data_IF_639886657220
#
_entry.id   IF_639886657220
#
_cell.length_a   1.000
_cell.length_b   1.000
_cell.length_c   1.000
_cell.angle_alpha   90.00
_cell.angle_beta   90.00
_cell.angle_gamma   90.00
#
_symmetry.space_group_name_H-M   'P 1'
#
loop_
_entity.id
_entity.type
_entity.pdbx_description
1 polymer ?
#
# COMPACT_ATOMS: atom_id res chain seq x y z
N UNK A 1 -51.73 8.61 -88.62
CA UNK A 1 -50.79 7.83 -88.31
C UNK A 1 -50.04 8.19 -87.09
N UNK A 2 -50.61 8.04 -86.21
CA UNK A 2 -50.43 7.41 -85.19
C UNK A 2 -48.94 7.89 -84.30
N UNK A 3 -49.29 8.11 -83.15
CA UNK A 3 -48.25 8.87 -82.00
C UNK A 3 -48.97 8.33 -81.15
N UNK A 4 -48.04 8.25 -79.80
CA UNK A 4 -48.10 7.71 -78.53
C UNK A 4 -47.73 8.11 -77.68
N UNK A 5 -48.12 8.85 -77.14
CA UNK A 5 -47.09 9.68 -75.52
C UNK A 5 -47.81 8.69 -74.74
N UNK A 6 -46.85 8.30 -74.40
CA UNK A 6 -46.84 7.80 -72.28
C UNK A 6 -46.58 8.03 -71.50
N UNK A 7 -47.13 8.61 -70.81
CA UNK A 7 -47.07 9.66 -69.58
C UNK A 7 -47.08 8.84 -67.99
N UNK A 8 -45.81 8.33 -67.81
CA UNK A 8 -45.18 8.06 -66.40
C UNK A 8 -45.52 8.77 -65.81
N UNK A 9 -46.36 8.78 -64.64
CA UNK A 9 -46.35 9.49 -63.57
C UNK A 9 -45.96 9.08 -61.92
N UNK A 10 -44.74 9.32 -61.46
CA UNK A 10 -43.74 8.42 -60.66
C UNK A 10 -45.25 9.23 -59.46
N UNK A 11 -45.62 8.03 -58.93
CA UNK A 11 -46.18 7.97 -57.32
C UNK A 11 -44.46 8.38 -56.21
N UNK A 12 -44.31 9.65 -55.91
CA UNK A 12 -44.11 9.85 -54.64
C UNK A 12 -45.00 9.49 -53.58
N UNK A 13 -44.47 7.60 -52.91
CA UNK A 13 -44.98 7.35 -51.15
C UNK A 13 -44.40 8.09 -51.04
N UNK A 14 -44.95 9.07 -49.66
CA UNK A 14 -44.63 9.35 -48.91
C UNK A 14 -43.70 8.61 -47.60
N UNK A 15 -42.81 9.14 -47.34
CA UNK A 15 -42.06 9.25 -46.15
C UNK A 15 -42.01 10.04 -44.86
N UNK A 16 -43.51 10.92 -45.30
CA UNK A 16 -43.61 11.74 -44.35
C UNK A 16 -44.63 11.63 -42.98
N UNK A 17 -45.17 10.53 -43.24
CA UNK A 17 -46.10 10.01 -42.52
C UNK A 17 -45.72 9.03 -41.28
N UNK A 18 -44.59 8.61 -40.91
CA UNK A 18 -44.03 8.29 -40.01
C UNK A 18 -43.08 9.16 -38.58
N UNK A 19 -42.88 10.41 -39.01
CA UNK A 19 -42.46 11.47 -38.29
C UNK A 19 -43.38 12.01 -37.22
N UNK A 20 -44.68 12.17 -38.52
CA UNK A 20 -45.98 12.81 -38.13
C UNK A 20 -46.66 12.27 -36.37
N UNK A 21 -46.85 10.92 -37.06
CA UNK A 21 -47.11 9.88 -36.22
C UNK A 21 -46.57 9.94 -34.82
N UNK A 22 -45.20 9.72 -34.22
CA UNK A 22 -44.67 10.04 -33.07
C UNK A 22 -44.46 11.21 -32.75
N UNK A 23 -45.02 12.25 -33.41
CA UNK A 23 -45.04 13.77 -32.71
C UNK A 23 -46.41 13.84 -31.93
N UNK A 24 -47.29 13.19 -32.28
CA UNK A 24 -48.87 13.30 -31.78
C UNK A 24 -48.60 13.16 -30.62
N UNK A 25 -48.08 12.51 -30.31
CA UNK A 25 -48.08 11.66 -28.40
C UNK A 25 -47.60 12.76 -27.11
N UNK A 26 -46.91 13.77 -27.79
CA UNK A 26 -46.47 14.92 -27.06
C UNK A 26 -46.83 15.91 -26.64
N UNK A 27 -48.51 16.14 -26.70
CA UNK A 27 -49.06 17.87 -26.33
C UNK A 27 -48.87 17.77 -24.93
N UNK A 28 -49.21 16.97 -24.17
CA UNK A 28 -49.34 16.56 -22.82
C UNK A 28 -47.82 16.99 -22.00
N UNK A 29 -46.81 16.25 -22.89
CA UNK A 29 -45.65 16.61 -22.36
C UNK A 29 -45.00 18.08 -22.22
N UNK A 30 -45.53 18.55 -23.17
CA UNK A 30 -45.01 19.75 -24.03
C UNK A 30 -45.76 21.45 -22.61
N UNK A 31 -46.66 20.25 -21.95
CA UNK A 31 -46.99 21.32 -20.95
C UNK A 31 -46.62 21.46 -19.54
N UNK A 32 -45.78 20.55 -19.22
CA UNK A 32 -45.05 20.24 -18.16
C UNK A 32 -43.31 20.66 -18.09
N UNK A 33 -43.54 21.62 -19.72
CA UNK A 33 -41.71 22.10 -19.96
C UNK A 33 -42.10 23.25 -18.73
N UNK A 34 -41.45 22.48 -17.29
CA UNK A 34 -40.88 23.46 -16.52
C UNK A 34 -39.65 24.48 -16.94
N UNK A 35 -39.08 24.34 -18.22
CA UNK A 35 -38.17 25.23 -18.76
C UNK A 35 -38.07 25.91 -19.87
N UNK A 36 -39.99 26.00 -19.85
CA UNK A 36 -39.60 26.60 -21.14
C UNK A 36 -38.88 28.27 -21.36
N UNK A 37 -38.23 28.46 -22.43
CA UNK A 37 -36.89 29.19 -23.33
C UNK A 37 -37.76 30.43 -23.16
N UNK A 38 -37.44 31.57 -22.60
CA UNK A 38 -37.69 32.71 -22.67
C UNK A 38 -37.51 33.51 -23.86
N UNK A 39 -38.53 34.46 -24.78
CA UNK A 39 -38.23 34.61 -26.06
C UNK A 39 -37.25 35.59 -25.92
N UNK A 40 -35.99 35.63 -27.21
CA UNK A 40 -34.94 36.24 -27.00
C UNK A 40 -35.19 37.66 -27.07
N UNK A 41 -36.28 38.31 -27.42
CA UNK A 41 -36.83 40.21 -27.13
C UNK A 41 -37.09 40.13 -25.93
N UNK A 42 -37.08 39.05 -24.86
CA UNK A 42 -37.61 39.63 -23.44
C UNK A 42 -36.23 39.69 -22.92
N UNK A 43 -35.04 39.57 -23.19
CA UNK A 43 -34.02 39.26 -22.21
C UNK A 43 -33.19 40.69 -22.57
N UNK A 44 -33.16 41.70 -21.37
CA UNK A 44 -31.54 42.96 -21.43
C UNK A 44 -30.56 42.37 -20.73
N UNK A 45 -29.57 42.19 -21.93
CA UNK A 45 -28.04 42.09 -21.71
C UNK A 45 -27.38 43.36 -20.84
N UNK A 46 -27.43 43.44 -19.47
CA UNK A 46 -26.60 44.61 -18.49
C UNK A 46 -25.18 44.00 -18.37
N UNK A 47 -24.47 45.47 -18.15
CA UNK A 47 -22.78 44.91 -17.89
C UNK A 47 -22.71 44.30 -16.32
N UNK A 48 -23.55 44.85 -15.84
CA UNK A 48 -23.48 44.49 -13.91
C UNK A 48 -23.88 42.51 -14.61
N UNK A 49 -24.85 42.24 -15.08
CA UNK A 49 -25.40 41.36 -15.09
C UNK A 49 -24.55 40.13 -15.77
N UNK A 50 -23.52 40.67 -17.09
CA UNK A 50 -22.12 40.58 -17.74
C UNK A 50 -21.10 39.72 -16.70
N UNK A 51 -21.01 40.56 -15.65
CA UNK A 51 -19.84 40.64 -14.52
C UNK A 51 -20.22 39.76 -13.86
N UNK A 52 -21.75 39.40 -13.25
CA UNK A 52 -21.69 38.36 -12.24
C UNK A 52 -22.11 37.21 -13.00
N UNK A 53 -22.19 37.11 -14.42
CA UNK A 53 -22.48 35.47 -14.99
C UNK A 53 -20.22 34.99 -15.33
N UNK A 54 -19.58 36.05 -15.15
CA UNK A 54 -18.19 35.99 -15.32
C UNK A 54 -17.67 35.03 -13.58
N UNK A 55 -18.21 36.14 -13.01
CA UNK A 55 -17.81 35.32 -11.71
C UNK A 55 -18.67 34.36 -11.34
N UNK A 56 -19.86 33.82 -12.00
CA UNK A 56 -20.41 32.62 -11.54
C UNK A 56 -19.66 31.16 -12.89
N UNK A 57 -19.43 31.75 -13.63
CA UNK A 57 -18.69 30.65 -14.32
C UNK A 57 -17.26 30.62 -13.89
N UNK A 58 -16.48 31.33 -13.62
CA UNK A 58 -15.30 31.29 -12.53
C UNK A 58 -15.28 30.47 -11.25
N UNK A 59 -16.06 30.90 -10.63
CA UNK A 59 -16.34 30.09 -9.31
C UNK A 59 -17.22 28.42 -9.48
N UNK A 60 -17.84 28.14 -10.84
CA UNK A 60 -18.41 26.35 -11.06
C UNK A 60 -16.88 25.91 -11.55
N UNK A 61 -16.00 26.86 -12.47
CA UNK A 61 -15.04 26.19 -12.50
C UNK A 61 -13.76 25.73 -11.41
N UNK A 62 -13.93 26.70 -10.46
CA UNK A 62 -13.02 26.26 -9.22
C UNK A 62 -13.57 25.59 -8.83
N UNK A 63 -15.23 25.34 -8.54
CA UNK A 63 -15.36 24.10 -7.71
C UNK A 63 -15.16 22.66 -8.60
N UNK A 64 -15.55 23.06 -9.81
CA UNK A 64 -15.54 21.31 -10.63
C UNK A 64 -13.81 20.91 -10.90
N UNK A 65 -12.75 21.96 -10.61
CA UNK A 65 -11.66 21.80 -10.23
C UNK A 65 -11.51 20.83 -8.91
N UNK A 66 -11.93 21.28 -7.92
CA UNK A 66 -12.09 20.71 -6.62
C UNK A 66 -12.96 19.17 -6.49
N UNK A 67 -14.11 19.26 -6.98
CA UNK A 67 -14.71 18.20 -7.36
C UNK A 67 -13.74 16.89 -8.10
N UNK A 68 -13.02 17.54 -8.97
CA UNK A 68 -12.32 16.46 -10.07
C UNK A 68 -10.93 15.88 -8.93
N UNK A 69 -10.26 16.95 -8.23
CA UNK A 69 -9.66 16.44 -7.12
C UNK A 69 -9.81 15.36 -6.28
N UNK A 70 -11.05 15.56 -5.97
CA UNK A 70 -11.57 14.70 -4.55
C UNK A 70 -12.34 13.54 -5.27
N UNK A 71 -12.64 13.45 -6.66
CA UNK A 71 -12.65 12.26 -7.52
C UNK A 71 -11.48 11.19 -7.38
N UNK A 72 -10.48 12.16 -7.92
CA UNK A 72 -9.34 11.10 -8.18
C UNK A 72 -8.79 11.04 -6.65
N UNK A 73 -9.02 11.51 -5.26
CA UNK A 73 -8.56 11.01 -4.27
C UNK A 73 -9.28 9.88 -3.46
N UNK A 74 -8.37 8.52 -3.35
CA UNK A 74 -9.15 7.86 -2.75
C UNK A 74 -9.22 8.00 -1.48
N UNK A 75 -10.08 7.62 -0.90
CA UNK A 75 -10.64 8.03 0.76
C UNK A 75 -9.89 6.60 1.45
N UNK A 76 -9.55 7.13 2.69
CA UNK A 76 -8.62 6.11 3.94
C UNK A 76 -9.78 5.93 4.65
N UNK A 77 -9.95 5.22 5.24
CA UNK A 77 -10.53 5.07 6.55
C UNK A 77 -10.08 3.92 7.04
N UNK A 78 -9.58 4.20 8.36
CA UNK A 78 -8.76 2.84 9.88
C UNK A 78 -9.29 2.98 10.74
N UNK A 79 -9.95 1.85 11.06
CA UNK A 79 -10.71 0.86 11.99
C UNK A 79 -10.21 0.22 12.72
N UNK A 80 -10.31 0.16 13.80
CA UNK A 80 -9.60 -0.44 15.20
C UNK A 80 -10.74 -1.81 15.64
N UNK A 81 -10.63 -3.01 15.57
CA UNK A 81 -10.63 -3.96 16.19
C UNK A 81 -9.92 -5.52 16.96
N UNK A 82 -10.57 -5.84 17.26
CA UNK A 82 -9.77 -7.44 18.28
C UNK A 82 -9.22 -8.67 17.12
N UNK A 83 -8.33 -8.95 17.05
CA UNK A 83 -7.73 -9.56 16.16
C UNK A 83 -8.66 -10.97 16.58
N UNK A 84 -9.29 -12.04 15.71
CA UNK A 84 -10.33 -13.11 15.66
C UNK A 84 -9.56 -14.31 15.10
N UNK A 85 -8.30 -14.00 13.98
CA UNK A 85 -7.38 -15.05 13.53
C UNK A 85 -7.09 -15.75 14.17
N UNK A 86 -7.67 -16.61 14.80
CA UNK A 86 -7.13 -18.32 15.29
C UNK A 86 -6.96 -19.06 14.29
N UNK A 87 -5.58 -19.96 15.20
CA UNK A 87 -4.75 -20.67 13.83
C UNK A 87 -4.42 -20.50 12.45
N UNK A 88 -4.06 -19.33 12.52
CA UNK A 88 -3.12 -18.77 11.34
C UNK A 88 -1.92 -18.66 11.30
N UNK A 89 -0.83 -18.77 10.31
CA UNK A 89 0.49 -18.82 10.55
C UNK A 89 1.02 -17.73 10.10
N UNK A 90 2.41 -17.13 10.77
CA UNK A 90 2.78 -16.07 10.72
C UNK A 90 3.87 -15.85 9.53
N UNK A 91 3.85 -15.74 8.32
CA UNK A 91 4.73 -15.57 7.41
C UNK A 91 5.88 -14.42 7.65
N UNK A 92 6.71 -14.69 7.17
CA UNK A 92 8.05 -13.87 8.03
C UNK A 92 9.31 -13.65 6.70
N UNK A 93 9.13 -12.93 6.09
CA UNK A 93 10.04 -12.80 4.76
C UNK A 93 11.51 -12.35 5.72
N UNK A 94 12.53 -12.16 5.22
CA UNK A 94 14.10 -11.99 6.09
C UNK A 94 15.32 -11.97 4.70
N UNK A 95 15.62 -11.02 4.35
CA UNK A 95 16.92 -10.66 3.74
C UNK A 95 17.81 -9.62 4.73
N UNK A 96 18.76 -10.44 5.44
CA UNK A 96 19.61 -10.14 6.22
C UNK A 96 20.88 -10.28 5.55
N UNK A 97 22.11 -9.44 5.48
CA UNK A 97 22.92 -9.77 4.73
C UNK A 97 23.99 -8.93 6.31
N UNK A 98 25.35 -10.24 6.35
CA UNK A 98 26.51 -9.81 7.55
C UNK A 98 27.58 -9.92 6.78
N UNK A 99 28.18 -8.94 6.36
CA UNK A 99 29.61 -8.17 5.57
C UNK A 99 30.66 -9.50 5.73
N UNK A 100 31.02 -9.89 7.61
CA UNK A 100 32.16 -10.37 7.58
C UNK A 100 31.73 -11.56 8.39
N UNK A 101 30.67 -11.90 8.76
CA UNK A 101 30.28 -13.24 9.64
C UNK A 101 30.21 -14.86 8.53
N UNK A 102 31.48 -15.40 8.47
CA UNK A 102 31.29 -16.22 7.43
C UNK A 102 29.94 -17.61 7.66
N UNK A 103 29.44 -17.79 6.65
CA UNK A 103 27.86 -18.81 6.72
C UNK A 103 28.40 -20.16 7.59
N UNK A 104 29.42 -20.58 7.31
CA UNK A 104 29.48 -21.82 8.24
C UNK A 104 29.62 -21.69 10.10
N UNK A 105 29.51 -20.25 10.44
CA UNK A 105 29.49 -20.15 11.19
C UNK A 105 28.23 -19.27 12.14
N UNK A 106 27.46 -18.32 11.09
CA UNK A 106 26.17 -18.17 10.92
C UNK A 106 25.08 -19.26 11.19
N UNK A 107 24.77 -19.36 12.65
CA UNK A 107 23.53 -20.44 13.17
C UNK A 107 21.78 -19.59 12.86
N UNK A 108 21.23 -19.68 12.57
CA UNK A 108 19.50 -19.02 12.85
C UNK A 108 18.68 -20.24 13.66
N UNK A 109 18.81 -19.56 14.31
CA UNK A 109 17.42 -19.93 15.30
C UNK A 109 16.42 -19.42 15.72
N UNK A 110 14.59 -20.10 15.43
CA UNK A 110 13.65 -19.66 15.46
C UNK A 110 12.64 -20.13 16.97
N UNK A 111 12.20 -19.73 17.88
CA UNK A 111 11.54 -20.43 18.93
C UNK A 111 10.24 -19.50 19.34
N UNK A 112 9.58 -19.90 20.26
CA UNK A 112 8.50 -19.20 20.45
C UNK A 112 8.11 -18.87 21.79
N UNK A 113 7.44 -18.13 22.36
CA UNK A 113 7.41 -17.71 23.81
C UNK A 113 7.79 -19.34 24.62
N UNK A 114 7.02 -20.14 24.40
CA UNK A 114 6.98 -21.63 25.27
C UNK A 114 8.54 -22.00 25.02
N UNK A 115 9.55 -21.29 24.63
CA UNK A 115 10.67 -22.13 24.24
C UNK A 115 10.75 -23.41 23.18
N UNK A 116 9.51 -23.43 22.11
CA UNK A 116 9.57 -24.62 21.46
C UNK A 116 10.27 -24.09 20.11
N UNK A 117 11.24 -25.03 19.79
CA UNK A 117 11.92 -24.42 18.13
C UNK A 117 10.81 -24.75 17.63
N UNK A 118 10.51 -23.72 16.52
CA UNK A 118 10.21 -24.15 15.38
C UNK A 118 10.87 -24.55 14.38
N UNK A 119 10.67 -25.96 14.39
CA UNK A 119 11.34 -26.53 13.10
C UNK A 119 11.39 -26.69 11.98
N UNK A 120 10.66 -25.91 11.27
CA UNK A 120 10.30 -25.73 9.74
C UNK A 120 11.07 -24.28 9.36
N UNK A 121 11.64 -23.58 10.67
CA UNK A 121 12.50 -22.59 9.69
C UNK A 121 13.94 -22.97 9.40
N UNK A 122 14.61 -24.17 9.29
CA UNK A 122 15.43 -24.46 8.77
C UNK A 122 15.48 -24.97 7.44
N UNK A 123 14.44 -25.22 6.98
CA UNK A 123 14.20 -25.40 5.39
C UNK A 123 14.12 -24.40 4.54
N UNK A 124 13.55 -23.62 4.86
CA UNK A 124 13.16 -22.09 4.09
C UNK A 124 13.85 -21.10 4.13
N UNK A 125 15.01 -20.90 4.67
CA UNK A 125 16.48 -20.12 4.80
C UNK A 125 16.91 -20.09 4.39
N UNK A 126 17.67 -19.55 3.14
CA UNK A 126 19.06 -20.02 2.22
C UNK A 126 20.20 -18.76 3.01
N UNK A 127 21.04 -19.74 2.98
CA UNK A 127 22.61 -19.09 3.33
C UNK A 127 23.61 -18.50 2.22
N UNK A 128 23.28 -17.33 1.78
CA UNK A 128 24.58 -17.79 0.46
C UNK A 128 25.98 -16.47 0.70
N UNK A 129 27.24 -17.72 0.29
CA UNK A 129 28.37 -17.08 0.83
C UNK A 129 28.63 -15.80 0.14
N UNK A 130 29.19 -14.36 0.65
CA UNK A 130 29.88 -13.50 0.09
C UNK A 130 31.73 -13.28 -0.09
N UNK A 131 31.41 -12.66 -1.17
CA UNK A 131 33.09 -12.32 -0.84
C UNK A 131 33.19 -10.92 -0.34
N UNK A 132 34.92 -10.65 -0.12
CA UNK A 132 34.60 -9.04 0.94
C UNK A 132 34.46 -8.28 -0.11
N UNK A 133 33.59 -8.17 -1.66
CA UNK A 133 32.89 -7.10 -1.92
C UNK A 133 31.36 -7.17 -1.93
N UNK A 134 31.16 -8.33 -0.93
CA UNK A 134 29.49 -8.43 -1.27
C UNK A 134 29.21 -9.29 -2.58
N UNK A 135 29.84 -9.60 -3.47
CA UNK A 135 29.14 -10.52 -4.58
C UNK A 135 29.21 -11.81 -3.62
N UNK A 136 27.92 -12.76 -4.20
CA UNK A 136 27.77 -14.04 -4.41
C UNK A 136 28.70 -14.88 -4.17
N UNK A 137 29.45 -15.88 -3.97
CA UNK A 137 30.21 -16.92 -4.16
C UNK A 137 29.65 -18.36 -4.58
N UNK A 138 29.23 -18.33 -3.67
CA UNK A 138 27.66 -19.79 -3.38
C UNK A 138 26.90 -19.62 -2.51
N UNK A 139 26.07 -21.31 -2.62
CA UNK A 139 25.03 -20.87 -1.65
C UNK A 139 25.88 -22.28 -0.43
N UNK A 140 25.30 -21.90 0.92
CA UNK A 140 26.00 -23.07 1.59
C UNK A 140 24.71 -23.50 2.16
N UNK A 141 24.95 -24.96 2.21
CA UNK A 141 24.02 -26.36 2.54
C UNK A 141 25.10 -26.50 3.77
N UNK A 142 23.88 -25.73 4.80
CA UNK A 142 24.19 -26.38 6.25
C UNK A 142 24.42 -28.03 6.44
N UNK A 143 25.34 -28.84 6.68
CA UNK A 143 25.47 -29.98 7.25
C UNK A 143 24.44 -30.25 8.15
N UNK A 144 23.21 -31.12 7.49
CA UNK A 144 22.60 -31.90 7.94
C UNK A 144 22.39 -32.07 9.60
N UNK A 145 21.92 -31.59 10.95
CA UNK A 145 22.24 -31.86 12.12
C UNK A 145 21.46 -32.80 12.14
N UNK A 146 21.07 -34.02 12.60
CA UNK A 146 20.54 -34.77 13.27
C UNK A 146 19.43 -34.47 14.20
N UNK A 147 18.24 -34.04 14.00
CA UNK A 147 17.41 -33.69 15.18
C UNK A 147 16.83 -34.99 15.70
N UNK A 148 17.25 -35.21 17.30
CA UNK A 148 16.78 -36.12 17.75
C UNK A 148 16.09 -35.61 18.83
N UNK A 149 14.26 -35.09 18.08
CA UNK A 149 13.25 -34.95 19.37
C UNK A 149 13.88 -33.39 20.13
N UNK A 150 14.15 -32.43 19.17
CA UNK A 150 14.93 -30.88 19.58
C UNK A 150 16.52 -30.96 20.43
N UNK A 151 17.09 -31.78 20.21
CA UNK A 151 18.28 -32.24 20.44
C UNK A 151 19.28 -31.95 19.21
N UNK A 152 19.42 -30.98 18.67
CA UNK A 152 19.96 -31.09 17.55
C UNK A 152 22.01 -31.02 17.76
N UNK A 153 22.35 -32.50 17.45
CA UNK A 153 23.43 -32.71 17.69
C UNK A 153 24.47 -32.01 15.85
N UNK A 154 25.12 -31.39 16.11
CA UNK A 154 25.71 -30.83 14.91
C UNK A 154 26.95 -31.86 15.49
N UNK A 155 27.21 -32.93 14.29
CA UNK A 155 28.31 -33.58 13.98
C UNK A 155 29.71 -32.68 13.63
N UNK A 156 30.59 -32.01 14.74
CA UNK A 156 31.87 -31.57 14.95
C UNK A 156 32.70 -32.25 13.24
N UNK A 157 32.92 -31.87 11.86
CA UNK A 157 33.98 -32.36 11.32
C UNK A 157 35.40 -31.63 11.60
N UNK A 158 36.38 -32.72 11.54
CA UNK A 158 37.68 -32.05 11.73
C UNK A 158 38.01 -30.86 11.16
N UNK A 159 37.51 -31.17 9.76
CA UNK A 159 37.52 -30.47 8.62
C UNK A 159 36.95 -28.44 8.97
N UNK A 160 36.00 -28.43 9.26
CA UNK A 160 34.97 -27.43 9.73
C UNK A 160 36.02 -26.17 10.20
N UNK A 161 36.89 -26.14 11.20
CA UNK A 161 37.66 -25.59 11.88
C UNK A 161 38.51 -25.02 10.49
N UNK A 162 39.24 -25.65 9.76
CA UNK A 162 39.78 -25.11 8.62
C UNK A 162 39.32 -24.15 7.70
N UNK A 163 37.77 -24.79 7.00
CA UNK A 163 36.85 -23.97 6.30
C UNK A 163 36.38 -22.78 7.33
N UNK A 164 36.35 -22.59 8.65
CA UNK A 164 36.24 -21.15 8.97
C UNK A 164 37.05 -20.29 9.08
N UNK A 165 38.09 -20.70 9.25
CA UNK A 165 39.61 -20.12 9.05
C UNK A 165 39.11 -19.57 8.14
N UNK A 166 39.37 -20.35 6.93
CA UNK A 166 39.58 -20.33 5.56
C UNK A 166 38.92 -18.63 4.97
N UNK A 167 37.57 -19.06 5.56
CA UNK A 167 36.82 -18.15 5.05
C UNK A 167 36.48 -16.85 5.96
N UNK A 168 36.94 -16.61 6.88
CA UNK A 168 37.68 -15.77 8.07
C UNK A 168 38.79 -15.16 7.41
N UNK A 169 39.88 -15.49 6.26
CA UNK A 169 41.25 -14.79 6.45
C UNK A 169 40.71 -14.21 4.74
N UNK A 170 39.43 -15.01 3.97
CA UNK A 170 39.29 -14.39 2.71
C UNK A 170 38.06 -12.90 2.95
N UNK A 171 37.53 -13.08 4.30
CA UNK A 171 36.66 -12.02 4.71
C UNK A 171 35.45 -11.73 4.01
N UNK A 172 35.09 -13.64 4.00
CA UNK A 172 33.73 -14.09 3.75
C UNK A 172 32.76 -13.31 4.40
N UNK A 173 31.49 -12.85 4.17
CA UNK A 173 30.54 -12.62 4.20
C UNK A 173 28.60 -13.59 4.15
N UNK A 174 28.02 -13.23 4.80
CA UNK A 174 26.99 -14.37 4.74
C UNK A 174 24.97 -13.71 4.36
N UNK A 175 24.93 -14.15 3.41
CA UNK A 175 23.59 -13.25 3.06
C UNK A 175 22.58 -14.25 3.62
N UNK A 176 21.63 -13.93 4.53
CA UNK A 176 20.77 -14.94 5.10
C UNK A 176 19.20 -14.25 4.84
N UNK A 177 18.63 -14.94 3.25
CA UNK A 177 17.50 -14.64 3.16
C UNK A 177 16.70 -16.33 2.85
N UNK A 178 15.10 -15.54 2.81
CA UNK A 178 14.17 -16.61 2.60
C UNK A 178 12.62 -16.27 3.49
N UNK A 179 11.91 -17.41 3.35
CA UNK A 179 10.66 -17.15 4.20
C UNK A 179 10.66 -18.44 5.36
N UNK A 180 10.17 -17.46 6.36
CA UNK A 180 9.77 -18.59 7.76
C UNK A 180 8.11 -18.39 7.55
N UNK A 181 7.04 -19.23 7.70
CA UNK A 181 5.95 -19.81 8.40
C UNK A 181 6.71 -20.22 9.98
N UNK A 182 6.13 -19.16 10.62
CA UNK A 182 5.87 -19.00 12.21
C UNK A 182 4.37 -19.30 12.83
N UNK A 183 4.45 -20.01 14.13
CA UNK A 183 2.81 -19.73 14.69
C UNK A 183 2.50 -18.07 14.87
N UNK A 184 1.26 -18.05 14.78
CA UNK A 184 0.72 -16.42 15.30
C UNK A 184 0.95 -16.34 16.99
N UNK A 185 1.90 -16.44 17.05
CA UNK A 185 2.41 -15.91 18.85
C UNK A 185 3.50 -15.16 19.05
N UNK A 186 4.22 -14.99 20.40
CA UNK A 186 5.13 -13.82 20.78
C UNK A 186 6.24 -14.84 19.94
N UNK A 187 7.33 -14.76 19.43
CA UNK A 187 8.13 -15.49 19.37
C UNK A 187 10.10 -14.86 18.81
N UNK A 188 10.93 -15.39 18.86
CA UNK A 188 12.28 -14.84 18.65
C UNK A 188 12.82 -15.40 17.50
N UNK A 189 13.64 -14.91 16.62
CA UNK A 189 14.54 -15.04 15.43
C UNK A 189 15.66 -14.64 16.04
N UNK A 190 16.94 -15.55 15.99
CA UNK A 190 18.02 -15.32 16.72
C UNK A 190 18.98 -16.04 15.61
N UNK A 191 20.07 -14.65 15.03
CA UNK A 191 21.43 -15.15 14.48
C UNK A 191 22.59 -15.03 15.75
N UNK A 192 23.45 -15.69 15.61
CA UNK A 192 24.16 -16.40 16.49
C UNK A 192 25.95 -17.16 16.06
N UNK A 193 26.79 -17.24 16.69
CA UNK A 193 27.87 -17.90 16.00
C UNK A 193 27.36 -19.72 16.82
N UNK A 194 26.08 -20.06 16.57
CA UNK A 194 25.54 -21.30 16.56
C UNK A 194 26.07 -21.97 18.08
N UNK A 195 25.75 -23.43 18.31
CA UNK A 195 26.06 -23.95 19.75
C UNK A 195 27.52 -24.74 19.94
N UNK A 196 28.20 -24.48 18.71
CA UNK A 196 29.55 -24.62 18.85
C UNK A 196 30.21 -24.08 19.99
N UNK A 197 30.88 -25.39 20.82
CA UNK A 197 31.34 -24.84 21.97
C UNK A 197 32.74 -23.55 21.98
N UNK A 198 32.48 -22.84 22.66
CA UNK A 198 33.29 -22.10 23.52
C UNK A 198 34.81 -21.85 23.30
N UNK A 199 35.29 -22.99 23.42
CA UNK A 199 36.38 -23.44 23.11
C UNK A 199 36.80 -23.58 21.27
N UNK A 200 35.99 -23.83 20.69
CA UNK A 200 35.86 -23.82 19.25
C UNK A 200 36.52 -22.54 18.82
N UNK A 201 35.38 -21.76 19.48
CA UNK A 201 35.30 -20.02 18.84
C UNK A 201 36.81 -19.71 19.31
N UNK A 202 37.25 -20.15 20.10
CA UNK A 202 38.89 -19.39 21.04
C UNK A 202 39.48 -20.06 19.73
N UNK A 203 39.80 -21.19 19.11
CA UNK A 203 40.17 -21.26 18.42
C UNK A 203 40.73 -20.93 16.91
N UNK A 204 39.53 -20.14 16.80
CA UNK A 204 39.44 -19.20 15.66
C UNK A 204 39.49 -17.56 15.50
N UNK A 205 39.54 -17.44 16.95
CA UNK A 205 39.18 -15.92 17.40
C UNK A 205 39.91 -15.84 18.34
N UNK A 206 40.77 -14.89 18.64
CA UNK A 206 41.43 -14.91 19.88
C UNK A 206 41.08 -14.06 21.06
N UNK A 207 40.07 -12.88 20.45
CA UNK A 207 38.65 -11.91 21.49
C UNK A 207 37.84 -12.36 20.76
N UNK A 208 36.71 -12.31 21.65
CA UNK A 208 35.27 -11.82 21.42
C UNK A 208 34.57 -11.10 20.25
N UNK A 209 35.53 -10.01 20.45
CA UNK A 209 34.98 -8.72 20.14
C UNK A 209 35.55 -9.06 18.47
N UNK A 210 36.15 -9.32 18.13
CA UNK A 210 36.68 -9.95 16.33
C UNK A 210 35.26 -10.49 15.97
N UNK A 211 34.57 -10.93 16.57
CA UNK A 211 33.25 -12.15 15.92
C UNK A 211 32.06 -10.17 15.54
N UNK A 212 32.12 -10.58 14.10
CA UNK A 212 31.82 -9.31 13.50
C UNK A 212 30.35 -9.54 13.12
N UNK A 213 29.44 -8.93 14.04
CA UNK A 213 28.05 -9.32 13.74
C UNK A 213 27.43 -7.90 13.23
N UNK A 214 28.08 -7.16 12.26
CA UNK A 214 27.56 -5.66 11.70
C UNK A 214 26.80 -6.62 10.33
N UNK A 215 25.73 -5.98 9.89
CA UNK A 215 24.79 -6.34 9.41
C UNK A 215 23.93 -5.39 8.47
N UNK A 216 23.11 -5.71 7.44
CA UNK A 216 22.12 -4.95 6.57
C UNK A 216 21.02 -5.46 6.26
N UNK A 217 19.87 -5.28 6.89
CA UNK A 217 18.35 -5.69 6.62
C UNK A 217 18.51 -5.19 5.40
N UNK A 218 17.80 -5.96 4.46
CA UNK A 218 16.94 -5.54 3.08
C UNK A 218 15.93 -5.24 2.89
N UNK A 219 15.59 -6.48 3.51
CA UNK A 219 13.92 -6.54 3.76
C UNK A 219 13.71 -7.76 4.78
N UNK A 220 12.43 -7.32 5.52
CA UNK A 220 11.95 -7.66 6.62
C UNK A 220 10.33 -7.68 6.98
N UNK A 221 9.68 -8.31 6.21
CA UNK A 221 7.98 -8.42 6.56
C UNK A 221 7.33 -9.10 6.99
N UNK A 222 6.40 -9.02 8.00
CA UNK A 222 5.53 -10.12 7.96
C UNK A 222 4.38 -10.31 7.12
N UNK A 223 4.04 -11.00 6.15
CA UNK A 223 2.93 -11.32 5.35
C UNK A 223 3.13 -10.34 3.83
N UNK A 224 2.25 -10.56 3.33
CA UNK A 224 1.82 -9.61 2.26
C UNK A 224 2.19 -7.89 2.27
N UNK A 225 2.81 -7.51 1.35
CA UNK A 225 2.57 -6.09 1.22
C UNK A 225 1.57 -5.54 0.33
N UNK A 226 0.96 -4.58 0.87
CA UNK A 226 0.43 -3.96 0.49
C UNK A 226 0.13 -2.45 -0.17
N UNK A 227 -0.70 -1.42 -0.72
CA UNK A 227 0.21 -0.07 -0.96
C UNK A 227 -0.03 0.88 0.20
N UNK A 228 1.09 1.21 0.24
CA UNK A 228 1.71 2.12 1.52
C UNK A 228 1.82 1.33 3.29
N UNK A 229 2.19 0.37 2.89
CA UNK A 229 2.85 -0.57 4.10
C UNK A 229 4.08 0.08 4.52
N UNK A 230 4.43 0.24 5.71
CA UNK A 230 5.79 0.57 6.17
C UNK A 230 6.41 -0.40 6.68
N UNK A 231 7.37 -0.98 6.17
CA UNK A 231 8.41 -1.84 6.97
C UNK A 231 9.52 -1.01 7.57
N UNK A 232 9.65 -1.13 8.97
CA UNK A 232 10.98 -0.46 9.36
C UNK A 232 12.22 -0.83 9.43
N UNK A 233 12.39 -2.24 9.46
CA UNK A 233 13.39 -2.38 9.36
C UNK A 233 13.87 -2.70 7.96
N UNK A 234 13.12 -2.15 6.87
CA UNK A 234 13.85 -2.49 5.69
C UNK A 234 14.83 -1.22 5.14
N UNK A 235 16.13 -1.32 4.66
CA UNK A 235 16.82 -0.49 4.97
C UNK A 235 18.13 -0.67 6.13
N UNK A 236 17.71 -1.05 6.65
CA UNK A 236 18.60 -0.32 8.09
C UNK A 236 19.77 -1.71 8.13
N UNK A 237 21.05 -0.29 8.63
CA UNK A 237 22.52 -0.65 8.54
C UNK A 237 22.89 -0.70 9.43
N UNK A 238 23.72 -1.59 10.38
CA UNK A 238 24.48 -1.65 11.43
C UNK A 238 25.88 -1.45 10.99
N UNK A 239 27.42 -0.83 10.68
CA UNK A 239 28.27 -1.18 10.19
C UNK A 239 29.35 -0.45 10.91
N UNK A 240 28.56 0.47 12.32
CA UNK A 240 29.50 1.15 12.72
C UNK A 240 30.16 0.20 14.24
N UNK A 241 29.59 -0.54 14.71
CA UNK A 241 30.09 -1.25 16.00
C UNK A 241 30.02 -2.98 15.64
N UNK A 242 31.33 -3.56 15.31
CA UNK A 242 31.69 -4.68 15.31
C UNK A 242 31.41 -5.93 15.75
N UNK A 243 31.41 -5.93 17.31
CA UNK A 243 31.02 -6.92 18.30
C UNK A 243 29.98 -6.25 18.87
N UNK A 244 28.43 -7.48 19.42
CA UNK A 244 28.03 -6.80 20.50
C UNK A 244 26.41 -8.09 20.35
N UNK A 245 25.15 -7.65 21.24
CA UNK A 245 24.19 -8.24 20.96
C UNK A 245 23.19 -6.99 20.95
N UNK A 246 22.50 -7.17 19.52
CA UNK A 246 21.61 -6.37 18.71
C UNK A 246 20.41 -7.20 19.26
N UNK A 247 19.59 -6.65 19.77
CA UNK A 247 18.02 -7.11 19.54
C UNK A 247 16.91 -6.27 19.43
N UNK A 248 16.53 -6.12 18.20
CA UNK A 248 15.00 -5.90 17.79
C UNK A 248 13.96 -6.13 17.98
N UNK A 249 13.12 -5.04 19.34
CA UNK A 249 11.90 -5.60 19.74
C UNK A 249 10.45 -5.30 18.74
N UNK A 250 9.93 -6.17 18.26
CA UNK A 250 8.85 -5.51 17.44
C UNK A 250 7.93 -5.68 17.93
N UNK A 251 6.38 -4.78 17.65
CA UNK A 251 5.31 -4.92 17.88
C UNK A 251 4.79 -5.77 16.71
N UNK A 252 4.43 -6.25 16.31
CA UNK A 252 3.24 -6.85 15.19
C UNK A 252 1.82 -6.53 15.44
N UNK A 253 1.29 -6.15 14.03
CA UNK A 253 0.21 -5.55 14.39
C UNK A 253 -1.06 -5.83 13.32
N UNK A 254 -1.72 -6.86 13.55
CA UNK A 254 -2.76 -7.61 12.44
C UNK A 254 -3.02 -6.51 11.72
N UNK A 255 -3.40 -6.66 10.40
CA UNK A 255 -3.90 -5.77 9.58
C UNK A 255 -4.17 -6.19 8.52
N UNK A 256 -5.71 -6.00 8.04
CA UNK A 256 -6.62 -6.44 7.19
C UNK A 256 -6.83 -5.05 6.47
N UNK A 257 -6.55 -5.01 4.88
CA UNK A 257 -5.89 -4.23 3.69
C UNK A 257 -7.05 -4.54 2.69
N UNK A 258 -8.37 -3.53 2.65
CA UNK A 258 -9.40 -3.94 1.49
C UNK A 258 -9.34 -2.46 1.23
N UNK A 259 -9.94 -2.95 -0.49
CA UNK A 259 -9.51 -1.96 -1.42
C UNK A 259 -10.71 -1.84 -2.07
N UNK A 260 -11.67 -1.51 -2.23
CA UNK A 260 -13.15 -1.28 -2.98
C UNK A 260 -13.06 -0.24 -4.12
N UNK A 261 -13.18 -1.06 -5.32
CA UNK A 261 -12.84 -0.16 -6.61
C UNK A 261 -13.93 -0.59 -7.21
N UNK A 262 -15.06 1.09 -8.05
CA UNK A 262 -16.34 0.42 -8.83
C UNK A 262 -15.83 0.32 -10.29
N UNK A 263 -15.91 -0.53 -10.43
CA UNK A 263 -15.64 -1.50 -11.70
C UNK A 263 -16.85 -0.51 -12.66
N UNK A 264 -16.63 0.04 -13.95
CA UNK A 264 -17.84 0.79 -14.87
C UNK A 264 -18.12 1.60 -14.03
N UNK A 265 -18.19 2.15 -12.70
CA UNK A 265 -18.82 3.26 -11.51
C UNK A 265 -20.07 2.38 -10.83
N UNK A 266 -20.36 1.29 -11.37
CA UNK A 266 -21.64 0.48 -10.78
C UNK A 266 -21.16 -0.57 -10.29
N UNK A 267 -20.63 -1.49 -10.43
CA UNK A 267 -20.20 -2.93 -9.51
C UNK A 267 -19.01 -2.74 -8.79
N UNK A 268 -19.07 -3.03 -7.14
CA UNK A 268 -17.85 -2.79 -6.68
C UNK A 268 -17.39 -4.12 -6.25
N UNK A 269 -15.97 -4.06 -7.02
CA UNK A 269 -15.24 -4.88 -6.27
C UNK A 269 -14.23 -4.57 -5.66
N UNK A 270 -14.08 -5.74 -4.90
CA UNK A 270 -13.47 -5.54 -3.33
C UNK A 270 -12.11 -6.58 -2.81
N UNK A 271 -10.77 -6.28 -3.47
CA UNK A 271 -10.03 -7.14 -3.10
C UNK A 271 -9.32 -6.70 -1.35
N UNK A 272 -9.62 -8.24 -0.38
CA UNK A 272 -9.26 -7.73 0.44
C UNK A 272 -7.52 -9.01 1.25
N UNK A 273 -6.65 -7.82 1.34
CA UNK A 273 -5.59 -8.67 1.87
C UNK A 273 -5.15 -8.63 3.62
N UNK A 274 -5.03 -10.00 3.91
CA UNK A 274 -4.85 -9.75 5.71
C UNK A 274 -2.86 -10.14 5.31
N UNK A 275 -2.53 -9.17 6.42
CA UNK A 275 -1.36 -8.90 6.48
C UNK A 275 -0.97 -8.50 7.88
N UNK A 276 0.60 -7.87 8.23
CA UNK A 276 0.56 -6.94 9.45
C UNK A 276 1.77 -6.08 9.12
N UNK A 277 1.44 -5.16 9.97
CA UNK A 277 2.08 -3.97 10.40
C UNK A 277 2.88 -4.05 11.30
N UNK A 278 4.62 -3.90 11.69
CA UNK A 278 4.75 -3.20 12.75
C UNK A 278 5.98 -2.70 13.45
N UNK A 279 5.81 -2.19 14.32
CA UNK A 279 7.18 -1.04 14.86
C UNK A 279 8.51 -1.52 15.61
N UNK A 280 9.31 -0.80 15.34
CA UNK A 280 10.49 -1.50 15.95
C UNK A 280 11.30 -0.48 17.04
N UNK A 281 11.94 -1.28 17.91
CA UNK A 281 13.04 -0.67 18.70
C UNK A 281 14.13 -1.32 19.20
N UNK A 282 15.05 -0.41 18.90
CA UNK A 282 16.54 -0.78 19.12
C UNK A 282 17.02 -1.03 20.42
N UNK A 283 17.74 -2.20 20.51
CA UNK A 283 18.75 -2.12 21.68
C UNK A 283 19.80 -2.61 21.76
N UNK A 284 21.36 -2.30 21.64
CA UNK A 284 22.51 -2.63 21.61
C UNK A 284 23.07 -2.82 23.09
N UNK A 285 23.38 -3.53 23.12
CA UNK A 285 24.42 -4.22 24.31
C UNK A 285 25.70 -4.63 23.61
N UNK A 286 26.89 -3.93 24.68
CA UNK A 286 28.18 -4.70 23.92
C UNK A 286 29.09 -5.50 24.81
N UNK A 287 29.65 -6.67 24.15
CA UNK A 287 29.94 -7.80 25.15
C UNK A 287 31.37 -7.91 24.79
N UNK A 288 31.74 -7.14 25.85
CA UNK A 288 33.31 -6.89 26.10
C UNK A 288 34.16 -8.47 26.62
N UNK A 289 33.59 -9.47 27.28
CA UNK A 289 34.35 -10.66 27.29
C UNK A 289 33.60 -12.01 26.77
N UNK A 290 34.01 -13.53 27.37
CA UNK A 290 33.98 -14.48 26.49
C UNK A 290 32.13 -14.99 26.87
N UNK A 291 31.81 -14.54 27.91
CA UNK A 291 30.78 -14.61 28.61
C UNK A 291 29.63 -14.33 28.07
N UNK A 292 29.40 -13.66 27.15
CA UNK A 292 28.64 -12.86 26.15
C UNK A 292 29.04 -12.60 24.78
N UNK A 293 28.67 -13.68 23.81
CA UNK A 293 28.40 -13.84 22.71
C UNK A 293 28.24 -12.74 21.82
N UNK A 294 28.61 -12.19 20.54
CA UNK A 294 27.99 -11.81 19.84
C UNK A 294 26.64 -12.37 19.33
N UNK A 295 25.65 -11.95 18.98
CA UNK A 295 24.31 -11.96 18.68
C UNK A 295 23.44 -11.12 18.12
N UNK A 296 22.43 -11.18 17.25
CA UNK A 296 21.48 -10.52 16.59
C UNK A 296 20.04 -11.14 17.22
N UNK A 297 19.09 -10.44 17.36
CA UNK A 297 17.91 -11.04 17.92
C UNK A 297 16.70 -10.61 17.58
N UNK A 298 15.55 -10.70 16.11
CA UNK A 298 14.56 -9.98 16.10
C UNK A 298 13.41 -10.69 17.30
N UNK A 299 13.16 -9.74 18.33
CA UNK A 299 12.13 -10.57 18.99
C UNK A 299 10.59 -9.61 18.35
N UNK A 300 9.49 -10.89 18.22
CA UNK A 300 8.05 -10.11 17.79
C UNK A 300 7.09 -10.86 18.73
N UNK A 301 6.20 -9.70 18.69
CA UNK A 301 5.36 -9.86 19.63
C UNK A 301 4.19 -9.68 18.88
N UNK A 302 2.83 -10.03 19.11
CA UNK A 302 1.38 -9.77 18.34
C UNK A 302 0.66 -9.39 19.20
N UNK A 303 0.49 -8.04 18.43
CA UNK A 303 -1.04 -7.11 19.15
C UNK A 303 -2.08 -7.88 19.16
N UNK A 304 -2.84 -8.48 20.55
CA UNK A 304 -4.27 -8.06 20.08
C UNK A 304 -5.02 -7.36 19.57
N UNK A 305 -4.95 -6.26 19.15
CA UNK A 305 -5.44 -5.09 18.61
C UNK A 305 -5.18 -5.09 17.05
N UNK A 306 -5.99 -5.27 16.36
CA UNK A 306 -5.85 -5.47 14.82
C UNK A 306 -6.56 -3.75 14.00
N UNK A 307 -5.70 -3.86 13.22
CA UNK A 307 -6.06 -2.58 12.08
C UNK A 307 -6.73 -2.75 10.99
N UNK A 308 -7.82 -2.23 10.45
CA UNK A 308 -8.76 -2.56 9.39
C UNK A 308 -8.48 -1.06 8.44
N UNK A 309 -7.73 -1.37 7.02
CA UNK A 309 -7.37 -0.36 6.73
C UNK A 309 -8.43 0.05 5.07
N UNK A 310 -9.11 0.39 4.93
CA UNK A 310 -10.16 0.32 4.18
C UNK A 310 -10.31 1.41 2.85
N UNK A 311 -9.86 0.96 1.58
CA UNK A 311 -9.83 1.91 0.74
C UNK A 311 -10.53 2.08 -0.51
N UNK A 312 -11.60 3.36 -0.55
CA UNK A 312 -12.71 3.30 -0.95
C UNK A 312 -12.44 4.12 -2.48
N UNK A 313 -12.74 3.72 -3.84
CA UNK A 313 -12.72 4.85 -4.65
C UNK A 313 -13.84 5.44 -4.80
N UNK A 314 -14.54 6.78 -5.61
CA UNK A 314 -15.60 7.24 -5.03
C UNK A 314 -16.43 6.78 -6.38
N UNK A 315 -17.59 6.25 -6.51
CA UNK A 315 -18.39 5.61 -8.09
C UNK A 315 -18.92 7.45 -8.97
N UNK A 316 -18.13 7.21 -10.42
CA UNK A 316 -18.51 8.09 -11.56
C UNK A 316 -19.85 8.36 -11.27
N UNK A 317 -20.79 7.67 -10.90
CA UNK A 317 -22.42 8.21 -10.45
C UNK A 317 -22.33 9.58 -9.28
N UNK A 318 -21.55 8.89 -8.20
CA UNK A 318 -21.61 9.90 -7.79
C UNK A 318 -20.58 10.81 -7.69
N UNK A 319 -19.70 11.18 -8.58
CA UNK A 319 -19.30 11.95 -8.81
C UNK A 319 -19.70 13.17 -10.35
N UNK A 320 -20.52 12.50 -11.10
CA UNK A 320 -21.56 12.93 -12.20
C UNK A 320 -22.73 13.72 -11.21
N UNK A 321 -23.56 13.32 -10.40
CA UNK A 321 -24.62 13.71 -9.82
C UNK A 321 -23.92 14.38 -8.84
N UNK A 322 -23.08 14.71 -8.39
CA UNK A 322 -22.61 15.31 -6.86
C UNK A 322 -22.07 17.26 -8.10
N UNK A 323 -21.37 16.76 -9.47
CA UNK A 323 -20.76 17.98 -10.26
C UNK A 323 -22.04 18.61 -10.91
N UNK A 324 -22.74 18.20 -11.22
CA UNK A 324 -24.43 18.08 -11.91
C UNK A 324 -24.65 19.52 -10.87
N UNK A 325 -25.16 18.78 -9.42
CA UNK A 325 -26.08 19.37 -8.42
C UNK A 325 -25.06 20.36 -8.56
N UNK A 326 -23.85 20.60 -7.73
CA UNK A 326 -22.69 22.01 -7.95
C UNK A 326 -23.27 23.08 -9.08
N UNK A 327 -23.13 22.76 -10.08
CA UNK A 327 -22.82 23.16 -11.22
C UNK A 327 -24.25 23.98 -11.08
N UNK A 328 -25.54 22.93 -11.24
CA UNK A 328 -26.97 23.76 -11.16
C UNK A 328 -27.03 24.45 -10.07
N UNK A 329 -26.63 24.41 -9.17
CA UNK A 329 -27.15 25.27 -7.72
C UNK A 329 -25.82 26.63 -7.73
N UNK A 330 -24.79 26.78 -8.10
CA UNK A 330 -24.11 27.88 -8.66
C UNK A 330 -25.08 28.33 -10.25
N UNK A 331 -25.59 28.14 -10.87
CA UNK A 331 -26.10 28.40 -11.88
C UNK A 331 -27.24 29.17 -11.33
N UNK A 332 -28.40 28.67 -10.37
CA UNK A 332 -29.11 29.17 -10.32
C UNK A 332 -29.32 30.75 -9.02
N UNK A 333 -28.00 30.25 -8.53
CA UNK A 333 -27.21 31.03 -7.56
C UNK A 333 -26.98 32.19 -7.99
N UNK A 334 -26.32 32.65 -9.25
CA UNK A 334 -25.64 33.36 -9.88
C UNK A 334 -26.70 34.40 -10.59
N UNK A 335 -27.97 33.39 -11.45
CA UNK A 335 -29.53 34.59 -11.86
C UNK A 335 -30.48 35.19 -10.40
N UNK A 336 -29.98 34.37 -9.62
CA UNK A 336 -30.94 34.97 -8.33
C UNK A 336 -30.47 36.39 -7.73
N UNK A 337 -29.00 36.30 -8.11
CA UNK A 337 -28.10 37.38 -7.48
C UNK A 337 -28.32 38.44 -8.63
N UNK A 338 -28.17 38.01 -9.99
CA UNK A 338 -28.01 38.98 -10.90
C UNK A 338 -29.82 39.79 -11.48
N UNK A 339 -30.63 39.04 -10.95
CA UNK A 339 -32.08 39.29 -10.29
C UNK A 339 -32.45 40.94 -9.72
N UNK A 340 -31.56 40.07 -8.37
CA UNK A 340 -31.43 40.95 -7.06
C UNK A 340 -30.94 42.74 -7.67
N UNK A 341 -29.82 42.07 -7.94
CA UNK A 341 -29.25 43.40 -8.96
C UNK A 341 -29.53 44.12 -9.52
N UNK A 342 -30.37 43.52 -10.34
CA UNK A 342 -30.75 44.16 -11.42
C UNK A 342 -32.30 45.38 -10.71
N UNK A 343 -32.75 44.80 -10.33
CA UNK A 343 -33.78 45.54 -8.74
C UNK A 343 -33.37 46.74 -7.87
N UNK A 344 -32.38 46.14 -7.63
CA UNK A 344 -31.44 47.58 -6.52
C UNK A 344 -31.48 48.46 -7.61
N UNK A 345 -30.93 48.35 -8.77
CA UNK A 345 -30.15 49.17 -9.29
C UNK A 345 -31.81 50.23 -10.05
N UNK A 346 -32.54 49.90 -10.46
CA UNK A 346 -33.84 50.40 -10.78
C UNK A 346 -34.91 51.06 -9.78
N UNK A 347 -34.46 50.61 -8.61
CA UNK A 347 -34.90 51.36 -7.47
C UNK A 347 -33.88 52.91 -7.09
N UNK A 348 -32.53 52.40 -6.75
CA UNK A 348 -31.39 53.33 -6.79
C UNK A 348 -32.22 54.73 -7.94
N UNK A 349 -31.95 54.01 -9.43
CA UNK A 349 -32.44 54.98 -10.50
C UNK A 349 -33.77 55.74 -10.85
N UNK A 350 -34.95 54.94 -10.19
CA UNK A 350 -35.61 55.85 -9.44
C UNK A 350 -35.69 56.72 -8.52
N UNK A 351 -34.63 57.08 -7.54
CA UNK A 351 -34.59 57.78 -6.53
C UNK A 351 -33.76 58.84 -7.01
N UNK A 352 -32.86 58.73 -8.15
CA UNK A 352 -32.26 59.95 -8.51
C UNK A 352 -33.24 60.70 -9.66
N UNK A 353 -33.50 59.85 -9.71
CA UNK A 353 -34.78 60.93 -11.23
C UNK A 353 -35.83 61.93 -10.56
N UNK A 354 -35.98 61.15 -9.35
CA UNK A 354 -37.14 62.24 -8.27
C UNK A 354 -36.54 63.81 -7.60
N UNK A 355 -35.15 63.60 -7.52
CA UNK A 355 -34.35 65.15 -7.12
C UNK A 355 -33.93 65.48 -8.21
#
# INVERSE_FOLDING_TARGET
MDGWMDGSVRRSVGLSSRRDAAMRWFPAVARVDAFARAAPHLTKRTRAGACVSVVGVVLACALALVEITDFLTPTRAKTHGVDDARNATLRIEIDVTFPRMPCQLLYVDAYDESGKHEVDARGLLLKTRLDASGRAIGEYESAGGVDLGGLVLFQRRPEHAHEVREAKADMEGCRLHGELEARRVAGTLRASTGPESYEFLKEIYDEPWEIDMRHAVKTFTFGAEFPGAVNPMNGVRRMETKSGIYKYFMKVVPTTYSSTRALFGFIPWTVRTRTNQYSVTEHFIETPHWGALPQLFFIYDLSAIAVNITVTSKSIVYFLTKTLATMGGIFALTRTVDRYIDVALRVTSSHAKAK
#
